data_IF_652390459764
#
_entry.id   IF_652390459764
#
_cell.length_a   1.000
_cell.length_b   1.000
_cell.length_c   1.000
_cell.angle_alpha   90.00
_cell.angle_beta   90.00
_cell.angle_gamma   90.00
#
_symmetry.space_group_name_H-M   'P 1'
#
loop_
_entity.id
_entity.type
_entity.pdbx_description
1 polymer ?
#
# COMPACT_ATOMS: atom_id res chain seq x y z
N UNK A 1 21.32 83.14 43.23
CA UNK A 1 21.29 82.46 42.17
C UNK A 1 22.70 80.87 42.37
N UNK A 2 22.52 80.10 42.65
CA UNK A 2 22.80 78.94 42.80
C UNK A 2 22.77 78.13 41.82
N UNK A 3 23.85 77.23 41.18
CA UNK A 3 23.97 76.80 39.97
C UNK A 3 23.52 75.18 40.49
N UNK A 4 22.56 74.69 39.95
CA UNK A 4 22.50 72.97 40.39
C UNK A 4 22.84 71.83 39.34
N UNK A 5 24.49 71.77 39.18
CA UNK A 5 24.52 70.53 38.12
C UNK A 5 24.02 69.46 38.68
N UNK A 6 23.77 69.14 37.46
CA UNK A 6 22.88 67.60 37.62
C UNK A 6 23.68 66.79 36.95
N UNK A 7 24.36 65.88 37.98
CA UNK A 7 24.55 64.20 37.18
C UNK A 7 23.73 63.55 36.96
N UNK A 8 24.02 63.07 35.65
CA UNK A 8 23.67 62.34 34.88
C UNK A 8 24.40 60.59 35.09
N UNK A 9 23.97 59.98 35.95
CA UNK A 9 24.12 58.59 35.36
C UNK A 9 23.72 57.46 35.05
N UNK A 10 24.32 56.93 33.69
CA UNK A 10 23.70 55.76 33.17
C UNK A 10 24.56 54.89 32.80
N UNK A 11 23.89 54.16 34.09
CA UNK A 11 23.94 52.37 34.56
C UNK A 11 23.77 51.73 32.71
N UNK A 12 24.57 51.57 32.61
CA UNK A 12 24.64 50.56 30.83
C UNK A 12 24.63 49.00 31.11
N UNK A 13 23.29 48.25 32.13
CA UNK A 13 23.30 47.14 32.43
C UNK A 13 23.64 46.17 30.72
N UNK A 14 24.49 45.67 30.52
CA UNK A 14 25.20 45.02 29.51
C UNK A 14 24.55 43.68 29.59
N UNK A 15 23.40 43.00 29.00
CA UNK A 15 22.63 41.68 29.40
C UNK A 15 23.53 40.71 28.49
N UNK A 16 24.74 40.59 28.92
CA UNK A 16 25.83 39.20 28.34
C UNK A 16 24.39 38.20 28.40
N UNK A 17 23.74 37.67 26.96
CA UNK A 17 22.88 36.61 26.94
C UNK A 17 24.09 35.59 26.96
N UNK A 18 23.93 35.23 27.99
CA UNK A 18 24.70 33.72 28.01
C UNK A 18 23.82 32.69 27.01
N UNK A 19 24.16 32.70 25.78
CA UNK A 19 23.77 31.67 24.98
C UNK A 19 23.85 30.12 25.37
N UNK A 20 23.06 29.89 26.02
CA UNK A 20 22.96 28.32 26.27
C UNK A 20 22.50 27.84 24.58
N UNK A 21 23.58 26.73 24.91
CA UNK A 21 23.59 25.93 23.37
C UNK A 21 22.46 24.80 23.79
N UNK A 22 21.27 25.17 23.82
CA UNK A 22 20.31 23.70 24.08
C UNK A 22 20.63 23.00 22.85
N UNK A 23 21.05 21.65 23.43
CA UNK A 23 20.46 20.64 22.57
C UNK A 23 19.66 20.42 21.66
N UNK A 24 19.73 20.34 20.45
CA UNK A 24 18.46 20.06 19.84
C UNK A 24 17.94 18.72 20.26
N UNK A 25 16.65 18.77 19.84
CA UNK A 25 15.69 17.90 20.74
C UNK A 25 15.97 16.23 19.44
N UNK A 26 15.69 15.21 19.90
CA UNK A 26 15.99 13.75 18.93
C UNK A 26 14.45 13.95 18.33
N UNK A 27 15.02 13.73 17.27
CA UNK A 27 13.76 13.94 16.25
C UNK A 27 12.99 12.71 16.20
N UNK A 28 11.44 12.94 16.02
CA UNK A 28 10.64 12.41 16.16
C UNK A 28 9.21 12.33 15.47
N UNK A 29 8.02 11.55 15.48
CA UNK A 29 6.96 11.80 14.60
C UNK A 29 6.19 12.84 14.92
N UNK A 30 5.61 13.73 14.05
CA UNK A 30 5.65 13.37 12.39
C UNK A 30 7.05 14.12 12.61
N UNK A 31 7.72 14.08 11.39
CA UNK A 31 8.81 14.68 10.68
C UNK A 31 8.44 15.34 9.60
N UNK A 32 8.49 16.95 9.99
CA UNK A 32 8.66 18.20 8.71
C UNK A 32 9.64 18.86 8.50
N UNK A 33 10.95 18.43 9.08
CA UNK A 33 12.19 19.22 8.81
C UNK A 33 12.31 20.76 8.80
N UNK A 34 10.87 21.19 9.66
CA UNK A 34 10.65 22.56 10.07
C UNK A 34 11.51 23.35 11.18
N UNK A 35 11.57 22.32 11.92
CA UNK A 35 11.54 23.05 13.10
C UNK A 35 13.41 22.85 13.82
N UNK A 36 13.37 24.59 13.97
CA UNK A 36 14.84 24.43 14.11
C UNK A 36 15.62 24.01 15.31
N UNK A 37 15.12 24.03 16.43
CA UNK A 37 15.11 23.09 17.73
C UNK A 37 15.45 21.60 18.05
N UNK A 38 14.97 20.96 16.63
CA UNK A 38 14.86 19.52 16.32
C UNK A 38 16.06 19.05 15.35
N UNK A 39 16.76 17.89 15.77
CA UNK A 39 18.10 17.34 15.43
C UNK A 39 17.34 16.47 14.51
N UNK A 40 17.68 17.32 12.66
CA UNK A 40 16.97 16.61 11.98
C UNK A 40 18.06 15.51 10.93
N UNK A 41 19.31 15.24 11.74
CA UNK A 41 20.45 14.47 11.08
C UNK A 41 20.03 13.36 10.45
N UNK A 42 20.28 13.22 9.04
CA UNK A 42 19.60 12.13 8.13
C UNK A 42 21.07 11.16 8.06
N UNK A 43 21.23 9.81 7.97
CA UNK A 43 22.24 8.87 8.09
C UNK A 43 22.49 8.34 6.57
N UNK A 44 22.96 8.41 5.61
CA UNK A 44 22.78 7.84 4.74
C UNK A 44 23.74 6.50 4.80
N UNK A 45 23.32 5.15 3.72
CA UNK A 45 23.69 4.12 3.20
C UNK A 45 24.00 3.81 1.67
N UNK A 46 24.76 2.36 2.02
CA UNK A 46 24.71 2.32 -0.13
C UNK A 46 24.89 3.19 -1.00
N UNK A 47 25.42 4.07 -0.46
CA UNK A 47 25.15 5.34 -1.88
C UNK A 47 24.29 6.29 -2.35
N UNK A 48 23.52 6.16 -1.13
CA UNK A 48 22.55 7.39 -0.85
C UNK A 48 22.96 9.04 -0.81
N UNK A 49 22.81 9.95 -0.84
CA UNK A 49 22.95 11.30 -0.45
C UNK A 49 22.03 12.15 -0.36
N UNK A 50 21.61 12.31 0.81
CA UNK A 50 20.46 13.26 1.40
C UNK A 50 20.83 14.57 2.10
N UNK A 51 20.34 15.51 1.74
CA UNK A 51 20.65 17.17 2.39
C UNK A 51 19.25 17.22 2.49
N UNK A 52 18.96 18.48 3.66
CA UNK A 52 17.81 19.43 3.48
C UNK A 52 18.17 20.40 2.73
N UNK A 53 17.08 20.68 1.93
CA UNK A 53 16.53 21.22 1.07
C UNK A 53 15.22 22.07 0.59
N UNK A 54 15.01 23.25 -0.83
CA UNK A 54 13.60 23.36 -1.15
C UNK A 54 12.65 23.14 -1.51
N UNK A 55 11.76 22.77 -1.02
CA UNK A 55 10.72 22.33 -1.80
C UNK A 55 10.50 22.67 -3.10
N UNK A 56 10.47 22.10 -4.72
CA UNK A 56 10.88 22.24 -5.91
C UNK A 56 9.32 22.90 -6.36
N UNK A 57 8.15 23.17 -5.43
CA UNK A 57 6.66 23.50 -5.38
C UNK A 57 6.58 24.88 -4.71
N UNK A 58 7.56 24.71 -3.75
CA UNK A 58 7.24 25.74 -2.54
C UNK A 58 8.55 25.80 -1.73
N UNK A 59 9.90 27.54 -2.36
CA UNK A 59 10.63 27.18 -1.73
C UNK A 59 11.10 27.44 0.20
N UNK A 60 9.58 28.13 0.53
CA UNK A 60 9.37 28.55 2.10
C UNK A 60 9.47 27.28 2.80
N UNK A 61 9.08 25.73 2.36
CA UNK A 61 9.22 24.72 2.69
C UNK A 61 10.51 23.37 2.66
N UNK A 62 10.61 23.17 3.81
CA UNK A 62 12.27 22.65 4.03
C UNK A 62 12.15 20.74 3.67
N UNK A 63 12.54 20.51 2.54
CA UNK A 63 12.35 18.87 2.47
C UNK A 63 13.61 18.42 3.08
N UNK A 64 13.55 16.66 2.72
CA UNK A 64 14.56 16.57 2.39
C UNK A 64 15.09 15.86 1.05
N UNK A 65 15.85 16.01 0.54
CA UNK A 65 16.42 15.67 -0.89
C UNK A 65 17.51 14.47 -0.84
N UNK A 66 16.93 13.38 -1.40
CA UNK A 66 17.80 12.15 -1.61
C UNK A 66 18.35 12.14 -2.95
N UNK A 67 19.65 11.99 -3.53
CA UNK A 67 19.71 11.60 -4.84
C UNK A 67 20.98 10.20 -4.68
N UNK A 68 19.91 9.05 -5.03
CA UNK A 68 20.48 8.02 -5.62
C UNK A 68 21.49 7.85 -6.46
N UNK A 69 22.55 7.69 -6.07
CA UNK A 69 24.02 8.86 -7.11
C UNK A 69 24.50 7.37 -7.70
N UNK A 70 24.86 8.06 -9.28
CA UNK A 70 25.20 6.81 -10.21
C UNK A 70 26.36 5.49 -9.51
N UNK A 71 25.68 4.62 -9.32
CA UNK A 71 26.85 3.39 -9.28
C UNK A 71 26.16 2.91 -7.64
N UNK A 72 25.20 3.69 -6.83
CA UNK A 72 24.63 3.27 -5.41
C UNK A 72 24.08 2.16 -5.48
N UNK A 73 23.91 1.04 -4.57
CA UNK A 73 23.75 -0.16 -4.38
C UNK A 73 21.89 -0.25 -4.40
N UNK A 74 21.76 -1.65 -4.85
CA UNK A 74 20.28 -1.53 -5.43
C UNK A 74 19.60 -1.14 -3.96
N UNK A 75 20.26 -0.98 -2.98
CA UNK A 75 19.78 -1.23 -1.13
C UNK A 75 19.78 0.31 -0.92
N UNK A 76 20.91 0.98 -1.89
CA UNK A 76 20.57 2.49 -1.09
C UNK A 76 19.48 2.85 -0.60
N UNK A 77 19.84 3.95 0.56
CA UNK A 77 19.08 4.33 1.63
C UNK A 77 19.23 5.17 2.63
N UNK A 78 18.49 6.04 3.22
CA UNK A 78 18.37 6.69 4.65
C UNK A 78 17.79 6.73 5.65
N UNK A 79 18.52 6.56 7.11
CA UNK A 79 17.83 6.43 8.23
C UNK A 79 17.41 8.13 8.05
N UNK A 80 16.46 8.21 8.84
CA UNK A 80 15.63 8.83 9.61
C UNK A 80 15.79 9.13 10.72
N UNK A 81 17.10 9.80 11.00
CA UNK A 81 17.69 10.26 11.87
C UNK A 81 18.88 9.90 12.78
N UNK A 82 19.54 10.01 13.61
CA UNK A 82 20.69 8.86 14.63
C UNK A 82 20.31 7.57 14.36
N UNK A 83 21.49 7.01 14.84
CA UNK A 83 21.19 5.64 15.06
C UNK A 83 20.75 5.63 16.36
N UNK A 84 20.17 6.45 17.09
CA UNK A 84 19.23 6.41 18.27
C UNK A 84 17.94 5.96 17.97
N UNK A 85 17.85 6.48 16.85
CA UNK A 85 16.32 6.28 16.53
C UNK A 85 15.44 7.42 17.01
N UNK A 86 14.31 7.51 16.45
CA UNK A 86 12.52 8.69 17.15
C UNK A 86 12.78 8.76 18.63
N UNK A 87 12.45 9.43 19.14
CA UNK A 87 12.28 10.24 20.50
C UNK A 87 11.26 9.20 21.08
N UNK A 88 10.64 8.17 20.29
CA UNK A 88 9.18 8.01 20.97
C UNK A 88 9.19 6.53 19.74
N UNK A 89 8.54 5.48 20.83
CA UNK A 89 8.16 4.03 20.07
C UNK A 89 7.14 4.46 18.99
N UNK A 90 7.43 3.98 17.62
CA UNK A 90 5.92 4.32 16.36
C UNK A 90 4.81 3.17 17.03
N UNK A 91 3.72 3.79 17.20
CA UNK A 91 2.29 2.99 17.43
C UNK A 91 1.77 2.25 17.13
N UNK A 92 2.48 1.52 16.54
CA UNK A 92 1.88 0.29 15.42
C UNK A 92 0.44 -0.42 16.46
N UNK A 93 -0.52 -0.82 16.02
CA UNK A 93 -1.65 -1.49 16.37
C UNK A 93 -2.00 -2.64 15.37
N UNK A 94 -2.63 -3.49 16.05
CA UNK A 94 -3.29 -4.15 15.26
C UNK A 94 -4.74 -3.92 14.08
N UNK A 95 -5.03 -2.86 14.01
CA UNK A 95 -5.47 -2.03 13.53
C UNK A 95 -4.95 -0.86 12.80
N UNK A 96 -3.91 -0.18 13.00
CA UNK A 96 -2.95 1.01 13.03
C UNK A 96 -1.53 0.55 12.55
N UNK A 97 -1.33 -0.16 11.07
CA UNK A 97 -0.43 -0.46 10.76
C UNK A 97 0.49 0.17 9.86
N UNK A 98 -0.23 1.62 9.49
CA UNK A 98 0.57 2.33 8.90
C UNK A 98 1.02 3.67 9.09
N UNK A 99 2.45 4.17 7.70
CA UNK A 99 2.99 5.55 7.94
C UNK A 99 2.89 5.96 6.56
N UNK A 100 2.63 7.11 6.85
CA UNK A 100 2.91 8.27 5.50
C UNK A 100 3.75 8.82 4.92
N UNK A 101 4.47 8.99 3.97
CA UNK A 101 5.33 9.72 3.60
C UNK A 101 5.15 10.81 2.52
N UNK A 102 5.14 12.47 2.11
CA UNK A 102 5.11 12.71 1.18
C UNK A 102 6.23 12.86 -0.13
N UNK A 103 6.02 12.12 -0.89
CA UNK A 103 7.08 12.13 -1.84
C UNK A 103 7.17 12.84 -3.30
N UNK A 104 8.48 13.79 -3.46
CA UNK A 104 8.31 13.97 -5.28
C UNK A 104 9.03 13.09 -5.66
N UNK A 105 8.67 12.25 -6.75
CA UNK A 105 9.45 11.30 -7.51
C UNK A 105 9.47 12.18 -9.09
N UNK A 106 10.58 12.10 -9.63
CA UNK A 106 10.41 12.15 -11.32
C UNK A 106 10.31 11.57 -12.22
N UNK A 107 9.58 10.29 -11.60
CA UNK A 107 8.75 9.03 -12.27
C UNK A 107 7.90 8.29 -11.17
N UNK A 108 6.81 7.73 -12.24
CA UNK A 108 5.63 6.96 -12.00
C UNK A 108 6.38 4.90 -11.78
N UNK A 109 5.94 4.43 -10.96
CA UNK A 109 5.92 3.23 -11.04
C UNK A 109 7.56 3.02 -10.41
N UNK A 110 7.89 3.75 -9.25
CA UNK A 110 8.90 3.55 -8.77
C UNK A 110 9.02 2.49 -7.24
N UNK A 111 9.86 1.63 -7.21
CA UNK A 111 9.68 1.29 -5.58
C UNK A 111 9.95 2.07 -4.97
N UNK A 112 9.39 2.67 -3.84
CA UNK A 112 9.90 3.57 -2.25
C UNK A 112 9.89 2.21 -1.23
N UNK A 113 10.90 1.32 -0.40
CA UNK A 113 10.41 1.31 0.44
C UNK A 113 10.47 1.97 1.57
N UNK A 114 10.00 1.28 2.61
CA UNK A 114 10.27 2.28 3.98
C UNK A 114 10.53 0.92 4.96
N UNK A 115 11.06 0.89 5.85
CA UNK A 115 11.91 0.44 6.85
C UNK A 115 11.67 1.07 8.32
N UNK A 116 11.22 -0.33 9.33
CA UNK A 116 10.98 -0.30 10.80
C UNK A 116 11.79 -0.90 11.54
N UNK A 117 12.37 -0.39 12.27
CA UNK A 117 13.73 -1.18 13.05
C UNK A 117 13.47 -0.58 15.38
N UNK A 118 13.64 -1.76 15.37
CA UNK A 118 14.11 -1.02 17.13
C UNK A 118 15.52 -1.04 17.00
N UNK A 119 15.84 0.66 17.26
CA UNK A 119 17.51 0.91 16.91
C UNK A 119 18.58 0.35 17.69
N UNK A 120 17.85 -0.75 19.06
CA UNK A 120 18.72 -1.44 19.95
C UNK A 120 19.04 -2.60 18.91
N UNK A 121 18.42 -3.29 18.69
CA UNK A 121 18.18 -4.79 18.10
C UNK A 121 17.98 -4.73 16.33
N UNK A 122 18.83 -4.65 15.59
CA UNK A 122 18.52 -5.35 13.98
C UNK A 122 18.14 -5.99 13.42
N UNK A 123 17.64 -6.87 14.33
CA UNK A 123 17.12 -8.09 14.59
C UNK A 123 15.66 -7.86 13.93
N UNK A 124 15.06 -6.97 15.00
CA UNK A 124 13.72 -6.66 14.72
C UNK A 124 13.49 -5.57 13.95
N UNK A 125 12.83 -6.20 12.70
CA UNK A 125 12.60 -4.84 11.77
C UNK A 125 10.95 -5.21 11.10
N UNK A 126 10.66 -4.36 10.45
CA UNK A 126 9.62 -4.60 9.51
C UNK A 126 9.82 -4.23 8.29
N UNK A 127 10.11 -4.62 6.92
CA UNK A 127 9.39 -3.69 5.96
C UNK A 127 8.33 -3.65 4.92
N UNK A 128 8.32 -2.50 4.26
CA UNK A 128 6.81 -2.88 2.98
C UNK A 128 7.20 -1.57 1.83
N UNK A 129 6.84 -1.70 0.70
CA UNK A 129 7.42 -1.46 -0.30
C UNK A 129 5.89 -0.88 -1.38
N UNK A 130 6.09 0.33 -1.81
CA UNK A 130 4.53 1.52 -1.94
C UNK A 130 5.47 1.97 -3.65
N UNK A 131 4.55 1.29 -4.77
CA UNK A 131 5.28 2.60 -6.09
C UNK A 131 4.68 3.82 -6.02
N UNK A 132 5.87 4.36 -6.53
CA UNK A 132 4.98 5.97 -7.15
C UNK A 132 3.77 5.61 -7.87
N UNK A 133 2.76 6.61 -8.06
CA UNK A 133 1.73 6.89 -8.71
C UNK A 133 2.06 7.90 -9.42
N UNK A 134 2.82 8.89 -9.61
CA UNK A 134 2.99 10.06 -10.09
C UNK A 134 4.09 10.66 -10.92
N UNK A 135 4.51 11.21 -11.70
CA UNK A 135 5.55 11.94 -12.44
C UNK A 135 5.71 13.68 -12.53
N UNK A 136 6.56 13.84 -11.30
CA UNK A 136 7.15 15.38 -11.42
C UNK A 136 5.80 15.68 -10.61
N UNK A 137 5.39 15.53 -10.19
CA UNK A 137 4.62 15.44 -9.06
C UNK A 137 4.43 15.25 -7.47
N UNK A 138 3.96 15.74 -6.07
CA UNK A 138 4.22 15.54 -5.21
C UNK A 138 2.55 14.20 -4.66
N UNK A 139 2.90 13.44 -4.29
CA UNK A 139 2.35 12.09 -3.81
C UNK A 139 2.52 12.41 -2.48
N UNK A 140 0.94 11.04 -1.47
CA UNK A 140 1.49 11.14 -0.26
C UNK A 140 1.57 9.73 -0.62
N UNK A 141 2.51 8.69 -0.36
CA UNK A 141 2.76 7.45 -0.08
C UNK A 141 2.08 6.77 1.29
N UNK A 142 1.90 5.41 1.59
CA UNK A 142 1.24 5.07 2.61
C UNK A 142 1.97 3.86 2.70
N UNK A 143 2.42 3.40 3.78
CA UNK A 143 3.03 2.43 3.81
C UNK A 143 2.45 1.41 4.86
N UNK A 144 2.03 0.31 4.44
CA UNK A 144 1.09 -0.50 5.51
C UNK A 144 2.42 -1.89 6.01
N UNK A 145 2.62 -1.77 7.27
CA UNK A 145 3.55 -2.74 7.55
C UNK A 145 2.46 -4.39 7.60
N UNK A 146 1.45 -4.36 7.60
CA UNK A 146 0.65 -5.38 7.91
C UNK A 146 0.46 -6.30 6.51
N UNK A 147 1.38 -5.40 5.24
CA UNK A 147 1.57 -5.94 4.12
C UNK A 147 2.96 -5.84 3.67
N UNK A 148 4.06 -6.83 4.60
CA UNK A 148 5.24 -6.94 4.64
C UNK A 148 5.80 -7.04 2.89
N UNK A 149 7.39 -6.66 2.85
CA UNK A 149 7.49 -6.60 1.69
C UNK A 149 8.33 -8.40 1.51
N UNK A 150 7.73 -9.06 0.62
CA UNK A 150 8.28 -10.73 0.34
C UNK A 150 9.81 -10.52 0.63
N UNK A 151 9.63 -12.06 1.50
CA UNK A 151 11.25 -12.03 1.85
C UNK A 151 11.81 -11.37 2.78
N UNK A 152 11.09 -10.23 3.87
CA UNK A 152 11.25 -9.60 5.17
C UNK A 152 10.65 -10.39 6.31
N UNK A 153 10.96 -9.87 7.27
CA UNK A 153 9.76 -9.68 8.61
C UNK A 153 8.56 -9.48 8.65
N UNK A 154 7.39 -10.08 9.46
CA UNK A 154 6.17 -9.89 9.02
C UNK A 154 6.73 -8.46 10.68
N UNK A 155 5.37 -7.62 10.27
CA UNK A 155 5.21 -6.77 11.89
C UNK A 155 5.05 -7.58 13.12
N UNK A 156 6.14 -7.29 14.02
CA UNK A 156 5.99 -7.94 15.27
C UNK A 156 5.82 -6.94 16.19
N UNK A 157 4.12 -6.94 16.94
CA UNK A 157 4.14 -5.86 17.93
C UNK A 157 4.66 -5.65 19.45
N UNK A 158 5.15 -6.92 19.29
CA UNK A 158 6.45 -7.18 20.55
C UNK A 158 7.51 -6.60 20.54
N UNK A 159 7.67 -5.91 19.54
CA UNK A 159 8.96 -5.21 18.94
C UNK A 159 8.70 -3.15 19.30
N UNK A 160 10.10 -3.05 19.75
CA UNK A 160 10.18 -1.39 19.94
C UNK A 160 10.46 -0.72 18.79
N UNK A 161 9.50 -0.62 17.51
CA UNK A 161 9.91 0.17 16.56
C UNK A 161 10.13 1.47 16.87
N UNK A 162 11.02 1.97 16.62
CA UNK A 162 11.99 3.59 17.26
C UNK A 162 12.61 4.15 15.84
N UNK A 163 12.86 3.64 15.22
CA UNK A 163 13.61 3.51 14.14
C UNK A 163 13.17 3.67 12.74
N UNK A 164 13.22 4.59 11.93
CA UNK A 164 12.60 4.45 9.93
C UNK A 164 13.97 4.82 9.16
N UNK A 165 14.06 3.76 8.10
CA UNK A 165 14.62 4.12 6.86
C UNK A 165 13.98 3.92 5.98
N UNK A 166 13.98 4.76 4.43
CA UNK A 166 13.35 4.85 3.23
C UNK A 166 14.50 5.07 2.40
N UNK A 167 14.17 4.05 1.20
CA UNK A 167 14.77 3.83 0.16
C UNK A 167 13.86 3.69 -1.14
N UNK A 168 14.52 4.76 -1.97
CA UNK A 168 14.29 5.29 -3.46
C UNK A 168 14.59 4.40 -4.49
N UNK A 169 13.42 3.89 -5.49
CA UNK A 169 14.24 3.45 -6.55
C UNK A 169 14.53 1.26 -5.58
N UNK A 170 13.96 0.75 -5.00
CA UNK A 170 14.87 -0.30 -4.39
C UNK A 170 14.68 -1.58 -5.45
N UNK A 171 15.63 -2.02 -5.36
CA UNK A 171 16.38 -3.23 -6.15
C UNK A 171 16.76 -2.58 -7.37
N UNK A 172 16.89 -1.44 -7.20
CA UNK A 172 17.64 -0.87 -8.88
C UNK A 172 18.79 -0.30 -8.29
N UNK A 173 20.06 -0.20 -9.20
CA UNK A 173 21.28 0.74 -9.24
C UNK A 173 20.91 2.29 -9.42
N UNK A 174 21.74 2.46 -8.66
CA UNK A 174 21.80 4.19 -8.71
C UNK A 174 22.05 4.79 -9.76
N UNK A 175 21.20 5.92 -10.45
CA UNK A 175 21.26 6.53 -11.73
C UNK A 175 21.61 7.56 -11.49
N UNK A 176 21.72 8.47 -10.80
CA UNK A 176 22.14 9.86 -9.99
C UNK A 176 20.48 10.28 -10.02
N UNK A 177 19.54 9.83 -9.97
CA UNK A 177 18.26 10.40 -9.39
C UNK A 177 17.90 11.03 -8.71
N UNK A 178 17.23 11.73 -8.27
CA UNK A 178 16.39 13.10 -6.97
C UNK A 178 15.60 12.86 -6.39
N UNK A 179 15.24 12.41 -5.50
CA UNK A 179 13.53 12.03 -4.95
C UNK A 179 13.57 12.89 -3.49
N UNK A 180 12.38 13.80 -3.62
CA UNK A 180 12.29 14.33 -2.27
C UNK A 180 11.16 14.07 -1.36
N UNK A 181 11.37 14.21 -0.53
CA UNK A 181 10.08 13.58 1.00
C UNK A 181 10.35 14.37 1.97
N UNK A 182 8.90 14.38 2.66
CA UNK A 182 8.55 15.40 3.56
C UNK A 182 7.16 14.40 4.37
N UNK A 183 6.98 15.34 5.78
CA UNK A 183 6.27 14.78 6.28
C UNK A 183 5.83 13.39 6.66
N UNK A 184 6.75 12.57 7.00
CA UNK A 184 6.70 11.56 7.74
C UNK A 184 5.96 11.38 8.99
N UNK A 185 4.85 10.41 8.86
CA UNK A 185 3.96 10.53 10.08
C UNK A 185 3.69 9.05 10.05
N UNK A 186 2.89 8.74 11.42
CA UNK A 186 2.19 7.50 12.08
C UNK A 186 0.82 7.86 11.25
N UNK A 187 0.15 6.69 10.93
CA UNK A 187 -1.35 6.42 10.41
C UNK A 187 -0.93 6.83 8.76
N UNK A 188 -2.09 6.97 8.31
CA UNK A 188 -2.56 7.68 7.00
C UNK A 188 -3.07 6.27 6.32
N UNK A 189 -3.85 6.81 5.35
CA UNK A 189 -5.38 6.07 4.97
C UNK A 189 -4.72 5.33 3.66
N UNK A 190 -4.62 4.00 3.47
CA UNK A 190 -4.49 2.95 2.22
C UNK A 190 -5.28 3.24 1.59
N UNK A 191 -4.84 4.01 0.17
CA UNK A 191 -6.00 4.34 -0.86
C UNK A 191 -5.75 2.52 -1.53
N UNK A 192 -6.12 1.99 -0.99
CA UNK A 192 -6.52 1.09 -1.89
C UNK A 192 -7.25 1.44 -2.94
N UNK A 193 -6.84 1.34 -4.63
CA UNK A 193 -7.47 2.29 -5.29
C UNK A 193 -9.11 1.27 -5.55
N UNK A 194 -9.78 1.41 -5.96
CA UNK A 194 -11.36 1.18 -6.32
C UNK A 194 -11.51 1.70 -7.65
N UNK A 195 -12.27 0.50 -8.50
CA UNK A 195 -12.88 0.81 -9.81
C UNK A 195 -13.72 2.05 -9.91
N UNK A 196 -13.37 2.51 -10.65
CA UNK A 196 -13.92 4.43 -10.51
C UNK A 196 -14.84 4.19 -12.13
N UNK A 197 -14.43 3.29 -12.61
CA UNK A 197 -15.00 3.02 -14.26
C UNK A 197 -15.67 1.66 -14.04
N UNK A 198 -17.05 1.44 -14.40
CA UNK A 198 -17.92 0.00 -14.47
C UNK A 198 -16.97 -0.86 -15.01
N UNK A 199 -17.22 -2.30 -15.38
CA UNK A 199 -17.01 -3.11 -15.63
C UNK A 199 -17.47 -3.30 -16.62
N UNK A 200 -16.54 -4.21 -18.15
CA UNK A 200 -16.92 -3.79 -19.76
C UNK A 200 -18.30 -4.63 -19.54
N UNK A 201 -19.23 -4.08 -20.72
CA UNK A 201 -20.10 -4.53 -21.08
C UNK A 201 -20.19 -6.21 -21.81
N UNK A 202 -20.70 -6.97 -21.71
CA UNK A 202 -19.96 -8.20 -22.44
C UNK A 202 -21.26 -8.34 -23.51
N UNK A 203 -20.35 -8.57 -24.78
CA UNK A 203 -20.79 -8.77 -26.28
C UNK A 203 -21.43 -9.54 -26.73
N UNK A 204 -21.41 -11.09 -26.06
CA UNK A 204 -22.02 -12.19 -26.86
C UNK A 204 -23.25 -12.30 -26.64
N UNK A 205 -23.54 -13.03 -28.01
CA UNK A 205 -25.38 -13.31 -27.79
C UNK A 205 -26.19 -13.69 -26.85
N UNK A 206 -26.68 -13.19 -26.42
CA UNK A 206 -27.73 -13.95 -25.16
C UNK A 206 -27.98 -14.96 -25.21
N UNK A 207 -28.54 -15.90 -26.43
CA UNK A 207 -28.83 -17.15 -27.09
C UNK A 207 -27.72 -17.76 -26.02
N UNK A 208 -26.37 -17.21 -26.23
CA UNK A 208 -25.42 -18.47 -26.07
C UNK A 208 -24.85 -18.24 -24.21
N UNK A 209 -25.24 -17.30 -24.02
CA UNK A 209 -24.99 -17.06 -22.29
C UNK A 209 -25.47 -17.67 -21.32
N UNK A 210 -25.32 -18.43 -20.29
CA UNK A 210 -26.10 -18.63 -18.83
C UNK A 210 -25.38 -17.16 -17.95
N UNK A 211 -26.14 -16.19 -17.86
CA UNK A 211 -25.84 -15.21 -17.26
C UNK A 211 -26.08 -15.53 -15.83
N UNK A 212 -25.11 -15.81 -14.39
CA UNK A 212 -25.41 -15.58 -13.55
C UNK A 212 -25.59 -14.20 -12.93
N UNK A 213 -24.58 -12.94 -13.02
CA UNK A 213 -24.74 -11.60 -12.36
C UNK A 213 -24.48 -10.78 -13.84
N UNK A 214 -25.12 -9.88 -14.46
CA UNK A 214 -24.99 -9.19 -15.16
C UNK A 214 -26.18 -8.13 -15.51
N UNK A 215 -25.99 -6.82 -15.60
CA UNK A 215 -26.68 -6.05 -15.99
C UNK A 215 -27.31 -6.15 -17.46
N UNK A 216 -26.15 -6.75 -18.46
CA UNK A 216 -26.59 -7.06 -19.65
C UNK A 216 -27.35 -7.98 -20.56
N UNK A 217 -27.94 -9.05 -19.43
CA UNK A 217 -28.35 -10.32 -19.34
C UNK A 217 -29.56 -11.11 -18.15
N UNK A 218 -30.28 -12.01 -18.83
CA UNK A 218 -31.09 -12.36 -17.50
C UNK A 218 -30.60 -13.29 -16.43
N UNK A 219 -30.56 -12.97 -15.69
CA UNK A 219 -29.60 -13.88 -14.83
C UNK A 219 -30.57 -14.81 -14.37
N UNK A 220 -29.96 -16.06 -14.74
CA UNK A 220 -30.25 -17.41 -13.76
C UNK A 220 -30.19 -17.44 -12.34
N UNK A 221 -31.17 -18.18 -11.22
CA UNK A 221 -31.30 -18.03 -10.00
C UNK A 221 -29.68 -18.44 -9.65
N UNK A 222 -29.37 -17.74 -8.61
CA UNK A 222 -27.98 -18.14 -7.66
C UNK A 222 -28.95 -18.28 -6.09
N UNK A 223 -28.12 -19.21 -5.56
CA UNK A 223 -29.01 -19.09 -3.87
C UNK A 223 -27.90 -18.26 -2.77
N UNK A 224 -26.87 -17.93 -2.96
CA UNK A 224 -25.62 -17.03 -2.39
C UNK A 224 -24.64 -17.03 -3.29
N UNK A 225 -24.37 -15.61 -2.96
CA UNK A 225 -23.03 -15.28 -3.63
C UNK A 225 -22.04 -15.35 -2.66
N UNK A 226 -22.27 -15.51 -0.74
CA UNK A 226 -21.09 -16.38 -0.39
C UNK A 226 -21.56 -16.84 0.59
N UNK A 227 -21.27 -17.94 0.59
CA UNK A 227 -21.64 -18.94 1.41
C UNK A 227 -20.89 -18.98 2.95
N UNK A 228 -21.65 -19.45 4.14
CA UNK A 228 -21.45 -19.72 5.79
C UNK A 228 -20.35 -19.99 6.00
N UNK A 229 -19.60 -20.89 5.05
CA UNK A 229 -18.84 -21.67 5.57
C UNK A 229 -17.36 -20.55 4.41
N UNK A 230 -17.34 -19.38 3.46
CA UNK A 230 -16.68 -18.56 3.18
C UNK A 230 -15.98 -17.70 4.14
N UNK A 231 -14.96 -17.72 3.83
CA UNK A 231 -13.95 -16.60 5.08
C UNK A 231 -13.79 -15.09 3.87
N UNK A 232 -14.98 -14.37 3.72
CA UNK A 232 -14.48 -13.46 3.10
C UNK A 232 -15.86 -12.24 3.34
N UNK A 233 -15.93 -11.20 2.86
CA UNK A 233 -16.88 -10.02 3.21
C UNK A 233 -17.62 -9.52 2.15
N UNK A 234 -18.61 -9.70 1.75
CA UNK A 234 -19.59 -9.56 0.67
C UNK A 234 -19.82 -8.35 0.89
N UNK A 235 -19.94 -7.75 0.08
CA UNK A 235 -20.46 -5.72 -0.25
C UNK A 235 -21.29 -5.73 -1.54
N UNK A 236 -22.27 -5.31 -1.45
CA UNK A 236 -23.23 -4.88 -3.02
C UNK A 236 -22.90 -3.82 -3.20
N UNK A 237 -22.14 -3.60 -4.14
CA UNK A 237 -21.33 -2.07 -4.86
C UNK A 237 -21.82 -1.75 -5.63
N UNK A 238 -22.04 -0.50 -6.22
CA UNK A 238 -22.37 0.45 -7.75
C UNK A 238 -20.91 1.02 -8.06
N UNK A 239 -20.87 0.40 -9.25
CA UNK A 239 -19.60 1.53 -10.08
C UNK A 239 -19.67 1.99 -11.31
N UNK A 240 -20.00 3.14 -11.37
CA UNK A 240 -20.42 3.85 -12.83
C UNK A 240 -22.12 4.00 -12.87
N UNK A 241 -22.77 3.09 -12.01
CA UNK A 241 -23.96 2.71 -12.67
C UNK A 241 -24.22 1.07 -12.57
N UNK A 242 -23.39 0.61 -12.72
CA UNK A 242 -23.02 -1.15 -12.49
C UNK A 242 -22.91 -1.78 -11.65
N UNK A 243 -23.88 -2.81 -11.47
CA UNK A 243 -23.39 -3.40 -9.92
C UNK A 243 -22.66 -4.36 -9.88
N UNK A 244 -22.05 -4.53 -8.62
CA UNK A 244 -20.38 -5.07 -8.80
C UNK A 244 -21.06 -6.23 -7.17
N UNK A 245 -20.56 -7.25 -7.11
CA UNK A 245 -20.12 -8.18 -5.79
C UNK A 245 -18.62 -7.66 -5.48
N UNK A 246 -18.24 -6.91 -4.31
CA UNK A 246 -17.24 -6.86 -3.32
C UNK A 246 -16.96 -7.80 -2.37
N UNK A 247 -15.63 -8.21 -2.50
CA UNK A 247 -15.25 -9.20 -1.52
C UNK A 247 -13.89 -8.64 -0.92
N UNK A 248 -14.19 -8.49 0.84
CA UNK A 248 -12.93 -7.92 1.33
C UNK A 248 -12.71 -8.88 2.17
N UNK A 249 -11.56 -8.59 2.64
CA UNK A 249 -10.89 -9.89 3.72
C UNK A 249 -11.03 -11.38 3.09
N UNK A 250 -10.97 -11.25 2.15
CA UNK A 250 -10.80 -12.76 0.68
C UNK A 250 -9.76 -13.01 1.18
N UNK A 251 -10.13 -14.88 1.92
CA UNK A 251 -9.01 -15.82 1.44
C UNK A 251 -10.25 -16.43 0.38
N UNK A 252 -10.89 -16.83 0.86
CA UNK A 252 -12.19 -17.68 -0.19
C UNK A 252 -13.44 -17.43 0.09
N UNK A 253 -14.50 -17.63 -1.18
CA UNK A 253 -15.64 -17.78 -1.15
C UNK A 253 -16.46 -18.50 -2.12
N UNK A 254 -17.45 -19.30 -1.42
CA UNK A 254 -18.27 -20.30 -1.73
C UNK A 254 -19.67 -19.75 -2.78
N UNK A 255 -19.77 -19.78 -4.02
CA UNK A 255 -20.90 -19.28 -4.81
C UNK A 255 -22.12 -20.62 -5.18
N UNK A 256 -22.80 -20.48 -4.63
CA UNK A 256 -24.05 -21.87 -4.59
C UNK A 256 -25.00 -21.55 -5.82
N UNK A 257 -25.39 -22.47 -6.91
CA UNK A 257 -26.46 -22.89 -7.48
C UNK A 257 -27.53 -24.32 -7.12
N UNK A 258 -27.65 -24.39 -5.84
CA UNK A 258 -27.31 -26.20 -5.77
C UNK A 258 -29.12 -26.07 -5.34
N UNK A 259 -30.12 -25.21 -5.53
CA UNK A 259 -31.46 -25.43 -5.91
C UNK A 259 -31.68 -25.21 -7.20
N UNK A 260 -30.88 -24.97 -8.22
CA UNK A 260 -31.05 -25.04 -9.90
C UNK A 260 -29.76 -25.51 -9.74
N UNK A 261 -28.79 -26.60 -10.41
CA UNK A 261 -28.15 -26.84 -10.90
C UNK A 261 -27.52 -26.40 -12.39
N UNK A 262 -26.71 -25.95 -12.53
CA UNK A 262 -26.52 -25.49 -14.15
C UNK A 262 -26.31 -26.19 -14.59
N UNK A 263 -26.92 -26.63 -16.10
CA UNK A 263 -26.16 -27.15 -17.05
C UNK A 263 -25.74 -26.59 -18.40
N UNK A 264 -24.27 -26.85 -18.42
CA UNK A 264 -23.39 -26.42 -18.76
C UNK A 264 -22.40 -26.93 -20.14
N UNK A 265 -23.23 -28.41 -20.73
CA UNK A 265 -22.70 -28.89 -21.41
C UNK A 265 -22.59 -28.78 -22.81
N UNK A 266 -23.48 -27.37 -23.22
CA UNK A 266 -23.58 -27.11 -24.55
C UNK A 266 -22.27 -25.65 -24.71
N UNK A 267 -22.10 -24.91 -23.20
CA UNK A 267 -21.13 -24.34 -23.24
C UNK A 267 -19.36 -24.58 -23.30
N UNK A 268 -18.84 -23.12 -23.31
CA UNK A 268 -17.20 -23.82 -24.11
C UNK A 268 -16.57 -22.78 -22.61
N UNK A 269 -16.81 -21.74 -22.12
CA UNK A 269 -16.35 -20.94 -21.78
C UNK A 269 -16.91 -20.67 -20.30
N UNK A 270 -16.21 -20.10 -19.19
CA UNK A 270 -16.55 -19.68 -18.18
C UNK A 270 -15.88 -17.82 -18.52
N UNK A 271 -17.16 -16.62 -18.56
CA UNK A 271 -16.58 -15.67 -18.40
C UNK A 271 -17.04 -14.87 -17.18
N UNK A 272 -15.91 -14.11 -16.80
CA UNK A 272 -15.51 -13.10 -15.48
C UNK A 272 -14.86 -11.73 -15.84
N UNK A 273 -15.46 -10.68 -15.12
CA UNK A 273 -14.91 -9.54 -15.03
C UNK A 273 -14.52 -9.09 -13.68
N UNK A 274 -12.82 -9.48 -13.42
CA UNK A 274 -12.54 -9.30 -11.96
C UNK A 274 -11.81 -8.13 -12.05
N UNK A 275 -11.63 -7.28 -10.97
CA UNK A 275 -10.97 -5.70 -10.47
C UNK A 275 -10.32 -6.33 -9.09
N UNK A 276 -9.17 -6.02 -8.84
CA UNK A 276 -8.63 -6.09 -7.72
C UNK A 276 -7.15 -5.18 -7.49
N UNK A 277 -6.89 -4.07 -6.40
CA UNK A 277 -6.39 -3.45 -6.34
C UNK A 277 -4.57 -4.36 -6.11
N UNK A 278 -4.96 -5.51 -5.74
CA UNK A 278 -3.45 -5.84 -5.46
C UNK A 278 -3.35 -7.21 -5.05
N UNK A 279 -4.16 -8.13 -5.63
CA UNK A 279 -4.23 -9.43 -5.14
C UNK A 279 -3.10 -9.97 -6.58
N UNK A 280 -2.24 -11.08 -5.27
CA UNK A 280 -1.62 -11.71 -5.44
C UNK A 280 -1.58 -13.19 -6.13
N UNK A 281 -2.32 -13.47 -5.76
CA UNK A 281 -3.23 -15.00 -6.32
C UNK A 281 -4.97 -15.07 -6.68
N UNK A 282 -5.19 -15.42 -7.61
CA UNK A 282 -6.67 -15.24 -7.98
C UNK A 282 -7.05 -17.03 -8.37
N UNK A 283 -7.42 -17.69 -7.77
CA UNK A 283 -8.19 -19.02 -8.13
C UNK A 283 -9.46 -19.38 -8.72
N UNK A 284 -9.81 -20.21 -9.94
CA UNK A 284 -11.37 -20.40 -9.94
C UNK A 284 -11.38 -21.95 -9.56
N UNK A 285 -12.48 -22.44 -8.90
CA UNK A 285 -12.71 -24.15 -8.60
C UNK A 285 -14.34 -23.96 -9.24
N UNK A 286 -14.45 -24.74 -9.68
CA UNK A 286 -15.98 -25.61 -9.89
C UNK A 286 -16.23 -26.49 -9.61
N UNK A 287 -17.48 -27.04 -9.11
CA UNK A 287 -17.64 -28.47 -8.80
C UNK A 287 -18.57 -28.85 -9.52
N UNK A 288 -18.50 -30.20 -10.30
CA UNK A 288 -19.76 -30.84 -10.70
C UNK A 288 -20.33 -31.69 -9.75
N UNK A 289 -21.73 -31.71 -9.64
CA UNK A 289 -22.63 -32.42 -8.70
C UNK A 289 -22.76 -34.10 -9.61
N UNK A 290 -21.96 -34.50 -10.66
CA UNK A 290 -22.05 -35.62 -11.29
C UNK A 290 -23.51 -35.77 -11.87
N UNK A 291 -23.74 -37.78 -12.03
CA UNK A 291 -24.96 -37.91 -12.91
C UNK A 291 -25.97 -37.87 -12.06
N UNK A 292 -26.03 -37.52 -10.91
CA UNK A 292 -27.22 -37.63 -9.90
C UNK A 292 -27.69 -36.30 -9.81
N UNK A 293 -27.11 -35.23 -9.72
CA UNK A 293 -27.21 -33.89 -10.13
C UNK A 293 -27.23 -33.09 -8.29
N UNK A 294 -26.89 -33.69 -7.47
CA UNK A 294 -27.21 -33.25 -6.26
C UNK A 294 -25.83 -33.45 -5.55
N UNK A 295 -25.18 -32.30 -4.53
CA UNK A 295 -23.86 -32.39 -4.07
C UNK A 295 -24.16 -33.38 -2.97
N UNK A 296 -22.94 -34.03 -2.73
CA UNK A 296 -22.98 -35.70 -1.88
C UNK A 296 -22.90 -36.53 -3.17
N UNK A 297 -23.50 -37.97 -2.67
CA UNK A 297 -23.71 -38.95 -3.44
C UNK A 297 -22.25 -39.69 -3.83
N UNK A 298 -21.15 -39.25 -3.78
CA UNK A 298 -19.92 -40.14 -4.37
C UNK A 298 -19.74 -39.94 -5.74
N UNK A 299 -20.47 -39.24 -6.16
CA UNK A 299 -20.08 -38.85 -7.95
C UNK A 299 -19.31 -37.51 -8.15
N UNK A 300 -20.18 -36.67 -7.24
CA UNK A 300 -18.85 -34.77 -7.38
C UNK A 300 -17.58 -35.07 -7.52
N UNK A 301 -17.19 -34.03 -8.39
CA UNK A 301 -15.87 -34.11 -9.31
C UNK A 301 -15.75 -32.93 -9.17
N UNK A 302 -14.42 -31.93 -8.51
CA UNK A 302 -14.44 -30.57 -8.03
C UNK A 302 -12.68 -30.41 -9.13
N UNK A 303 -12.51 -29.43 -9.62
CA UNK A 303 -11.40 -28.80 -10.13
C UNK A 303 -10.71 -27.23 -10.12
N UNK A 304 -10.19 -26.59 -9.24
CA UNK A 304 -9.49 -25.60 -9.93
C UNK A 304 -8.28 -24.90 -10.31
N UNK A 305 -8.57 -23.92 -11.33
CA UNK A 305 -7.19 -23.50 -11.62
C UNK A 305 -6.62 -21.84 -11.26
N UNK A 306 -5.62 -22.00 -11.42
CA UNK A 306 -5.00 -20.86 -10.51
C UNK A 306 -4.34 -19.80 -11.48
N UNK A 307 -5.21 -18.69 -11.73
CA UNK A 307 -4.73 -17.52 -12.80
C UNK A 307 -3.66 -16.78 -12.19
N UNK A 308 -2.18 -16.72 -13.16
CA UNK A 308 -1.35 -15.83 -12.68
C UNK A 308 -0.87 -15.08 -13.77
N UNK A 309 -0.23 -13.71 -12.96
CA UNK A 309 -0.13 -12.12 -13.89
C UNK A 309 -0.96 -11.54 -14.41
N UNK A 310 -2.18 -11.78 -13.20
CA UNK A 310 -3.61 -10.31 -13.70
C UNK A 310 -3.24 -9.32 -13.45
N UNK A 311 -3.52 -8.41 -13.97
CA UNK A 311 -3.00 -6.93 -13.98
C UNK A 311 -4.00 -6.19 -12.47
N UNK A 312 -3.07 -5.55 -11.66
CA UNK A 312 -3.69 -5.10 -10.90
C UNK A 312 -4.26 -3.59 -11.32
N UNK A 313 -4.91 -2.89 -10.32
CA UNK A 313 -5.95 -1.77 -10.83
C UNK A 313 -6.53 -1.24 -11.92
N UNK A 314 -7.22 -2.57 -12.42
CA UNK A 314 -7.41 -2.38 -14.01
C UNK A 314 -8.49 -3.75 -13.83
N UNK A 315 -9.87 -3.76 -14.25
CA UNK A 315 -10.99 -4.57 -14.62
C UNK A 315 -10.01 -5.56 -15.37
N UNK A 316 -10.15 -6.69 -15.11
CA UNK A 316 -10.02 -8.25 -16.40
C UNK A 316 -10.98 -8.80 -16.49
N UNK A 317 -11.34 -9.13 -17.77
CA UNK A 317 -12.00 -9.54 -18.48
C UNK A 317 -11.56 -11.10 -18.79
N UNK A 318 -11.84 -12.26 -17.87
CA UNK A 318 -11.30 -13.60 -17.61
C UNK A 318 -12.23 -14.07 -18.88
N UNK A 319 -11.57 -14.93 -20.02
CA UNK A 319 -12.39 -16.04 -20.86
C UNK A 319 -11.44 -17.10 -20.80
N UNK A 320 -12.13 -18.11 -19.84
CA UNK A 320 -11.61 -19.58 -19.46
C UNK A 320 -12.20 -20.61 -19.93
N UNK A 321 -11.57 -20.96 -20.67
CA UNK A 321 -11.81 -22.70 -21.31
C UNK A 321 -12.91 -23.64 -20.36
N UNK A 322 -13.45 -24.31 -20.56
CA UNK A 322 -14.16 -24.82 -19.49
C UNK A 322 -13.13 -26.45 -19.42
N UNK A 323 -12.45 -26.97 -20.40
CA UNK A 323 -11.66 -27.66 -20.85
C UNK A 323 -10.43 -27.37 -19.37
N UNK A 324 -9.78 -26.27 -19.19
CA UNK A 324 -8.84 -25.82 -18.94
C UNK A 324 -9.24 -26.98 -17.83
N UNK A 325 -10.54 -26.89 -16.59
CA UNK A 325 -10.92 -27.71 -15.46
C UNK A 325 -10.83 -29.22 -15.55
N UNK A 326 -9.24 -29.81 -16.36
CA UNK A 326 -8.92 -30.99 -16.50
C UNK A 326 -9.84 -32.52 -15.52
N UNK A 327 -9.92 -31.52 -14.29
CA UNK A 327 -10.40 -32.70 -13.00
C UNK A 327 -11.93 -32.84 -13.18
N UNK A 328 -12.61 -32.37 -13.85
CA UNK A 328 -14.28 -32.53 -14.30
C UNK A 328 -14.47 -33.82 -15.75
N UNK A 329 -13.94 -34.91 -15.09
CA UNK A 329 -14.25 -35.95 -15.51
C UNK A 329 -15.39 -36.75 -15.97
N UNK A 330 -16.45 -36.65 -15.34
CA UNK A 330 -17.91 -36.85 -15.49
C UNK A 330 -18.68 -37.19 -16.32
#
# INVERSE_FOLDING_TARGET
MKNKHLLILIVLVLWASTGFSQTPAQIDLPVTFEEATVDYTLTDFGGAATVLGEDPSNAANTVAVTTKTVGAATWAGTTIGTNDGFATVIPFTQEETTMSVKVYSPFAGKAVRLKVEEHGDATHTCETEVLTTTANAWETLVFDFSDEAPGTATLNLDYNFDKASIFFDFNVEGTGDIYYWDDVEFGGETSTSEPTVAAPTPTENPADVISLFSDAYTDVPVDTWRTDWSSAILEEVTIEGNAAKKYSALDFVGIETASSPLNVTEMTHLHLDVWSADYTFFGIKLVDYGADGAYGGGDDVEHQIDLTGLNQAEWVSLDIPLSSFTGLTT
#
